data_IF_883216272976
#
_entry.id   IF_883216272976
#
_cell.length_a   1.000
_cell.length_b   1.000
_cell.length_c   1.000
_cell.angle_alpha   90.00
_cell.angle_beta   90.00
_cell.angle_gamma   90.00
#
_symmetry.space_group_name_H-M   'P 1'
#
loop_
_entity.id
_entity.type
_entity.pdbx_description
1 polymer ?
#
# COMPACT_ATOMS: atom_id res chain seq x y z
N UNK A 1 -2.13 17.13 2.47
CA UNK A 1 -0.99 15.96 1.89
C UNK A 1 0.00 15.85 3.34
N UNK A 2 -0.24 14.68 3.52
CA UNK A 2 0.61 14.24 4.77
C UNK A 2 1.68 13.72 4.10
N UNK A 3 1.47 12.88 2.91
CA UNK A 3 2.98 12.35 2.49
C UNK A 3 2.51 12.10 0.66
N UNK A 4 3.87 12.39 0.50
CA UNK A 4 3.79 12.18 -1.81
C UNK A 4 5.26 11.11 -1.85
N UNK A 5 4.53 10.60 -2.85
CA UNK A 5 5.90 9.22 -2.92
C UNK A 5 5.60 9.37 -4.90
N UNK A 6 6.82 9.54 -5.45
CA UNK A 6 6.88 9.34 -6.65
C UNK A 6 8.10 7.95 -6.94
N UNK A 7 8.02 6.87 -7.69
CA UNK A 7 9.02 6.19 -8.17
C UNK A 7 8.92 6.18 -10.04
N UNK A 8 10.28 6.76 -10.74
CA UNK A 8 9.74 6.94 -12.30
C UNK A 8 10.78 5.88 -12.99
N UNK A 9 10.82 4.76 -14.08
CA UNK A 9 11.06 4.25 -14.77
C UNK A 9 11.22 4.54 -15.73
N UNK A 10 12.16 4.62 -16.67
CA UNK A 10 12.64 5.53 -17.72
C UNK A 10 13.13 4.19 -18.65
N UNK A 11 12.69 4.33 -19.98
CA UNK A 11 13.27 3.99 -21.39
C UNK A 11 13.24 4.84 -22.47
N UNK A 12 13.70 4.23 -23.39
CA UNK A 12 14.28 4.96 -25.32
C UNK A 12 12.73 5.51 -25.37
N UNK A 13 11.60 6.33 -25.37
CA UNK A 13 10.61 6.96 -25.76
C UNK A 13 9.50 6.41 -24.92
N UNK A 14 9.77 6.08 -23.68
CA UNK A 14 8.60 5.94 -22.98
C UNK A 14 8.94 6.38 -21.25
N UNK A 15 8.39 6.65 -20.45
CA UNK A 15 8.25 5.83 -18.96
C UNK A 15 7.28 5.84 -18.69
N UNK A 16 7.39 5.18 -17.08
CA UNK A 16 6.47 4.54 -16.11
C UNK A 16 6.71 5.06 -14.88
N UNK A 17 5.32 5.66 -14.38
CA UNK A 17 5.58 6.41 -13.20
C UNK A 17 4.65 5.70 -12.19
N UNK A 18 4.85 5.66 -11.14
CA UNK A 18 4.46 5.09 -9.95
C UNK A 18 4.15 5.82 -8.76
N UNK A 19 2.97 6.44 -8.33
CA UNK A 19 2.62 7.17 -7.39
C UNK A 19 1.60 7.51 -6.45
N UNK A 20 1.69 7.73 -5.23
CA UNK A 20 1.25 7.63 -3.90
C UNK A 20 1.00 8.89 -3.21
N UNK A 21 -0.07 9.47 -3.15
CA UNK A 21 -0.23 10.89 -2.40
C UNK A 21 -1.04 10.17 -0.81
N UNK A 22 -0.77 10.47 0.24
CA UNK A 22 -1.28 10.43 1.41
C UNK A 22 -2.27 11.96 1.32
N UNK A 23 -3.41 12.65 1.38
CA UNK A 23 -4.58 13.17 1.87
C UNK A 23 -4.25 13.86 3.36
N UNK A 24 -4.98 12.62 4.10
CA UNK A 24 -5.00 12.61 5.40
C UNK A 24 -5.05 11.02 5.89
N UNK A 25 -5.02 10.47 7.36
CA UNK A 25 -4.77 9.37 7.73
C UNK A 25 -5.90 8.45 7.54
N UNK A 26 -6.92 8.86 6.57
CA UNK A 26 -7.87 8.10 6.50
C UNK A 26 -7.74 6.92 5.66
N UNK A 27 -6.70 7.01 4.79
CA UNK A 27 -6.37 6.40 3.69
C UNK A 27 -5.47 4.91 4.60
N UNK A 28 -5.07 4.91 5.66
CA UNK A 28 -4.30 3.67 6.34
C UNK A 28 -5.53 2.78 6.46
N UNK A 29 -7.04 3.39 6.95
CA UNK A 29 -7.85 2.61 7.53
C UNK A 29 -8.42 1.02 5.94
N UNK A 30 -8.31 1.08 4.91
CA UNK A 30 -7.97 0.07 4.15
C UNK A 30 -7.48 -1.10 5.12
N UNK A 31 -6.17 -0.87 4.82
CA UNK A 31 -5.15 -1.71 5.56
C UNK A 31 -5.15 -2.27 6.86
N UNK A 32 -5.70 -1.73 7.84
CA UNK A 32 -6.01 -1.74 8.80
C UNK A 32 -7.26 -2.76 8.83
N UNK A 33 -8.18 -2.47 8.01
CA UNK A 33 -9.91 -3.50 8.02
C UNK A 33 -9.54 -5.02 6.79
N UNK A 34 -8.29 -4.33 6.23
CA UNK A 34 -7.74 -5.77 5.78
C UNK A 34 -7.16 -6.84 6.29
N UNK A 35 -6.39 -6.45 7.82
CA UNK A 35 -5.56 -7.21 8.65
C UNK A 35 -6.14 -7.76 9.80
N UNK A 36 -7.02 -7.21 9.57
CA UNK A 36 -8.28 -7.31 10.88
C UNK A 36 -9.29 -8.77 10.34
N UNK A 37 -9.46 -8.26 8.99
CA UNK A 37 -10.22 -9.76 8.49
C UNK A 37 -9.43 -10.64 8.19
N UNK A 38 -8.18 -10.35 8.01
CA UNK A 38 -7.55 -12.03 7.79
C UNK A 38 -7.23 -12.32 8.99
N UNK A 39 -6.90 -11.73 9.81
CA UNK A 39 -6.59 -12.62 11.43
C UNK A 39 -7.53 -13.08 11.80
N UNK A 40 -9.22 -12.37 11.70
CA UNK A 40 -10.23 -13.45 12.12
C UNK A 40 -10.33 -14.91 11.40
N UNK A 41 -9.61 -14.66 10.12
CA UNK A 41 -9.81 -15.95 9.73
C UNK A 41 -8.55 -17.42 9.49
N UNK A 42 -7.27 -17.06 10.20
CA UNK A 42 -6.12 -17.31 10.04
C UNK A 42 -6.00 -17.24 11.60
N UNK A 43 -4.58 -18.25 11.78
CA UNK A 43 -4.08 -18.01 13.37
C UNK A 43 -2.61 -18.22 13.03
N UNK A 44 -1.96 -17.46 11.97
CA UNK A 44 -0.71 -17.66 12.15
C UNK A 44 -0.02 -15.99 12.33
N UNK A 45 0.87 -15.94 12.30
CA UNK A 45 1.92 -14.62 12.17
C UNK A 45 2.12 -14.01 11.06
N UNK A 46 2.03 -13.37 10.29
CA UNK A 46 2.49 -12.78 9.24
C UNK A 46 3.11 -11.10 9.28
N UNK A 47 4.44 -10.86 8.72
CA UNK A 47 4.92 -10.00 9.20
C UNK A 47 4.34 -9.12 7.56
N UNK A 48 3.96 -7.79 7.10
CA UNK A 48 3.96 -7.01 6.00
C UNK A 48 2.64 -7.30 5.51
N UNK A 49 2.10 -6.48 5.24
CA UNK A 49 0.53 -6.20 5.01
C UNK A 49 0.74 -6.68 2.80
N UNK A 50 1.87 -7.34 2.74
CA UNK A 50 2.07 -7.41 1.06
C UNK A 50 1.89 -9.02 1.11
N UNK A 51 2.18 -9.37 2.33
CA UNK A 51 1.62 -10.69 2.14
C UNK A 51 0.10 -11.12 2.34
N UNK A 52 -0.68 -10.20 2.51
CA UNK A 52 -2.10 -10.79 2.48
C UNK A 52 -3.43 -9.43 1.98
N UNK A 53 -2.32 -8.95 0.74
CA UNK A 53 -3.08 -8.16 0.19
C UNK A 53 -3.42 -8.80 -1.47
#
# INVERSE_FOLDING_TARGET
YIASQEVIFGASGQILTIRHDSMDRQCYMAGVKLAIKYIAQHNEFIYGLEKIM
#
